data_IF_941381408140
#
_entry.id   IF_941381408140
#
_cell.length_a   1.000
_cell.length_b   1.000
_cell.length_c   1.000
_cell.angle_alpha   90.00
_cell.angle_beta   90.00
_cell.angle_gamma   90.00
#
_symmetry.space_group_name_H-M   'P 1'
#
loop_
_entity.id
_entity.type
_entity.pdbx_description
1 polymer ?
#
# COMPACT_ATOMS: atom_id res chain seq x y z
N UNK A 1 38.03 13.66 -1.73
CA UNK A 1 37.18 12.73 -2.21
C UNK A 1 36.45 11.91 -1.50
N UNK A 2 37.45 11.37 -0.49
CA UNK A 2 37.25 10.29 0.99
C UNK A 2 36.78 11.55 1.81
N UNK A 3 36.89 12.47 2.00
CA UNK A 3 35.58 12.90 2.77
C UNK A 3 33.94 13.34 2.83
N UNK A 4 34.04 13.80 1.09
CA UNK A 4 32.89 13.94 1.00
C UNK A 4 32.00 12.51 0.76
N UNK A 5 32.87 11.50 0.61
CA UNK A 5 32.16 9.92 0.68
C UNK A 5 31.93 9.72 1.99
N UNK A 6 32.45 10.03 3.09
CA UNK A 6 32.04 9.89 4.23
C UNK A 6 30.36 10.98 4.60
N UNK A 7 30.45 12.23 4.39
CA UNK A 7 29.50 13.38 4.95
C UNK A 7 28.41 12.64 4.27
N UNK A 8 28.43 11.78 2.89
CA UNK A 8 27.03 11.87 2.13
C UNK A 8 26.72 10.85 2.46
N UNK A 9 27.50 9.70 2.62
CA UNK A 9 27.18 8.03 3.96
C UNK A 9 26.31 8.02 4.83
N UNK A 10 26.93 8.97 5.82
CA UNK A 10 26.48 9.77 6.99
C UNK A 10 25.20 9.65 7.06
N UNK A 11 24.93 11.36 6.00
CA UNK A 11 23.42 11.83 5.89
C UNK A 11 22.81 10.63 5.51
N UNK A 12 22.70 10.21 4.12
CA UNK A 12 21.76 8.93 3.84
C UNK A 12 21.65 7.76 5.07
N UNK A 13 22.50 7.48 5.67
CA UNK A 13 22.24 6.64 6.92
C UNK A 13 21.28 7.26 7.90
N UNK A 14 21.39 8.76 8.20
CA UNK A 14 20.82 9.46 8.95
C UNK A 14 19.47 9.73 8.63
N UNK A 15 19.10 10.18 7.43
CA UNK A 15 18.02 9.87 6.83
C UNK A 15 17.24 8.63 7.04
N UNK A 16 17.64 7.99 6.59
CA UNK A 16 17.05 6.08 6.64
C UNK A 16 16.72 6.23 8.64
N UNK A 17 17.44 6.35 8.75
CA UNK A 17 17.20 6.27 10.50
C UNK A 17 16.05 6.96 10.97
N UNK A 18 15.85 8.42 10.60
CA UNK A 18 15.09 9.17 11.07
C UNK A 18 13.59 8.90 10.38
N UNK A 19 13.24 7.92 9.25
CA UNK A 19 12.09 7.20 8.51
C UNK A 19 11.78 6.59 9.69
N UNK A 20 12.78 5.83 10.40
CA UNK A 20 11.84 4.56 10.83
C UNK A 20 11.83 5.24 12.82
N UNK A 21 12.04 6.10 12.85
CA UNK A 21 12.02 6.36 14.04
C UNK A 21 10.92 7.30 14.51
N UNK A 22 10.26 7.91 13.34
CA UNK A 22 8.79 9.09 12.67
C UNK A 22 7.67 7.52 13.65
N UNK A 23 6.96 7.82 14.32
CA UNK A 23 5.82 7.16 15.19
C UNK A 23 4.38 6.84 14.08
N UNK A 24 4.48 5.69 13.70
CA UNK A 24 3.35 5.33 12.84
C UNK A 24 1.74 5.40 13.95
N UNK A 25 0.68 6.75 13.43
CA UNK A 25 -0.40 6.27 13.84
C UNK A 25 -1.34 5.74 12.48
N UNK A 26 -2.46 4.98 12.64
CA UNK A 26 -2.91 4.37 11.94
C UNK A 26 -4.21 4.56 12.23
N UNK A 27 -5.23 4.93 11.26
CA UNK A 27 -6.61 5.12 10.69
C UNK A 27 -6.86 3.45 10.16
N UNK A 28 -8.33 3.36 10.02
CA UNK A 28 -8.68 2.47 9.27
C UNK A 28 -9.09 3.03 7.73
N UNK A 29 -8.75 2.44 6.34
CA UNK A 29 -8.26 3.15 5.44
C UNK A 29 -9.77 3.49 4.83
N UNK A 30 -10.68 2.42 4.86
CA UNK A 30 -12.25 3.18 4.84
C UNK A 30 -12.74 2.08 5.51
N UNK A 31 -14.25 2.47 5.58
CA UNK A 31 -15.29 1.68 5.70
C UNK A 31 -15.27 1.15 7.45
N UNK A 32 -16.57 1.22 7.94
CA UNK A 32 -16.54 1.11 9.51
C UNK A 32 -17.75 0.66 9.90
N UNK A 33 -17.68 -0.81 10.57
CA UNK A 33 -16.98 -1.67 10.32
C UNK A 33 -16.75 -2.22 9.39
N UNK A 34 -14.77 -2.00 8.96
CA UNK A 34 -14.02 -2.83 7.90
C UNK A 34 -14.83 -4.02 7.66
N UNK A 35 -14.82 -4.72 6.06
CA UNK A 35 -15.35 -5.69 5.55
C UNK A 35 -14.13 -5.99 4.91
N UNK A 36 -12.99 -7.00 5.35
CA UNK A 36 -12.23 -7.84 5.03
C UNK A 36 -11.56 -8.78 4.69
N UNK A 37 -11.25 -9.64 3.69
CA UNK A 37 -10.51 -10.79 4.65
C UNK A 37 -9.12 -10.94 4.55
N UNK A 38 -8.57 -11.30 5.48
CA UNK A 38 -7.25 -11.20 5.91
C UNK A 38 -6.53 -12.44 4.98
N UNK A 39 -7.11 -13.19 4.72
CA UNK A 39 -6.43 -14.17 3.54
C UNK A 39 -6.08 -13.43 2.03
N UNK A 40 -6.54 -12.55 1.72
CA UNK A 40 -6.59 -11.93 0.31
C UNK A 40 -4.62 -11.53 0.02
N UNK A 41 -4.32 -10.95 0.83
CA UNK A 41 -2.69 -10.35 0.68
C UNK A 41 -1.99 -11.96 -0.12
N UNK A 42 -1.65 -11.96 -1.34
CA UNK A 42 -0.67 -12.58 -1.80
C UNK A 42 -1.52 -13.77 -2.15
N UNK A 43 -2.65 -13.69 -2.12
CA UNK A 43 -3.90 -15.08 -2.56
C UNK A 43 -3.69 -15.04 -4.43
N UNK A 44 -3.92 -15.96 -4.89
CA UNK A 44 -3.59 -16.34 -6.13
C UNK A 44 -5.51 -16.80 -7.09
N UNK A 45 -6.49 -17.16 -7.28
CA UNK A 45 -7.21 -17.63 -7.24
C UNK A 45 -7.95 -17.10 -8.51
N UNK A 46 -7.72 -15.55 -8.85
CA UNK A 46 -8.45 -14.77 -9.92
C UNK A 46 -7.81 -14.61 -11.37
N UNK A 47 -6.55 -15.58 -11.61
CA UNK A 47 -5.91 -15.79 -12.64
C UNK A 47 -5.75 -17.15 -12.84
N UNK A 48 -6.68 -18.20 -13.11
CA UNK A 48 -6.51 -19.11 -13.66
C UNK A 48 -5.88 -19.08 -15.21
N UNK A 49 -4.61 -19.45 -15.33
CA UNK A 49 -3.95 -19.65 -16.31
C UNK A 49 -2.95 -18.60 -16.99
N UNK A 50 -2.72 -17.28 -16.11
CA UNK A 50 -1.73 -16.40 -16.66
C UNK A 50 -0.79 -16.35 -15.36
N UNK A 51 0.40 -15.88 -16.25
CA UNK A 51 1.41 -15.61 -15.42
C UNK A 51 1.12 -14.48 -14.00
N UNK A 52 0.29 -14.03 -13.80
CA UNK A 52 -0.55 -12.67 -12.94
C UNK A 52 0.15 -12.91 -12.00
N UNK A 53 0.46 -11.15 -11.35
CA UNK A 53 0.91 -11.30 -10.07
C UNK A 53 -0.22 -11.63 -8.81
N UNK A 54 0.62 -11.53 -8.20
CA UNK A 54 -0.13 -12.15 -6.43
C UNK A 54 -0.83 -10.79 -6.18
N UNK A 55 -2.22 -11.04 -5.32
CA UNK A 55 -2.67 -9.62 -4.97
C UNK A 55 -1.98 -9.19 -4.13
N UNK A 56 -1.65 -7.76 -4.17
CA UNK A 56 -0.35 -7.34 -3.76
C UNK A 56 -0.88 -6.07 -2.47
N UNK A 57 -2.15 -6.63 -1.85
CA UNK A 57 -2.97 -5.26 -1.06
C UNK A 57 -3.75 -6.35 -0.66
N UNK A 58 -4.71 -5.82 0.32
CA UNK A 58 -6.13 -6.18 0.66
C UNK A 58 -7.12 -5.43 0.16
N UNK A 59 -8.76 -5.71 0.09
CA UNK A 59 -9.89 -5.36 -0.38
C UNK A 59 -10.48 -4.75 0.35
N UNK A 60 -10.96 -3.49 0.47
CA UNK A 60 -11.67 -2.94 1.73
C UNK A 60 -12.86 -2.96 1.23
N UNK A 61 -14.15 -3.97 0.93
CA UNK A 61 -15.26 -3.43 0.58
C UNK A 61 -16.00 -2.23 1.06
N UNK A 62 -17.15 -1.25 0.70
CA UNK A 62 -17.90 -0.65 0.85
C UNK A 62 -19.05 -0.11 0.02
N UNK A 63 -19.65 1.26 0.13
CA UNK A 63 -20.45 1.87 -1.01
C UNK A 63 -19.20 2.44 -1.61
N UNK A 64 -20.07 2.42 -2.64
CA UNK A 64 -19.22 4.05 -3.52
C UNK A 64 -19.51 5.30 -3.04
N UNK A 65 -18.42 6.03 -3.17
CA UNK A 65 -18.35 7.39 -2.16
C UNK A 65 -18.34 7.33 -0.68
N UNK A 66 -18.02 6.13 -0.44
CA UNK A 66 -17.92 5.86 1.19
C UNK A 66 -16.22 6.86 1.50
N UNK A 67 -16.37 7.48 2.53
CA UNK A 67 -14.74 7.92 2.54
C UNK A 67 -13.26 6.94 2.86
N UNK A 68 -12.65 7.29 2.07
CA UNK A 68 -11.23 6.81 2.10
C UNK A 68 -10.53 7.36 2.75
N UNK A 69 -9.54 7.24 3.70
CA UNK A 69 -8.98 8.30 4.58
C UNK A 69 -7.20 7.51 4.93
N UNK A 70 -6.53 8.35 4.64
CA UNK A 70 -4.94 8.10 5.10
C UNK A 70 -4.69 7.03 5.98
N UNK A 71 -4.16 6.31 6.01
CA UNK A 71 -4.08 5.14 6.39
C UNK A 71 -3.38 5.67 7.84
N UNK A 72 -1.53 6.53 7.65
CA UNK A 72 -0.92 7.05 8.16
C UNK A 72 -0.83 8.44 7.96
N UNK A 73 0.02 9.24 8.37
CA UNK A 73 0.34 10.90 7.72
C UNK A 73 1.60 10.58 7.03
N UNK A 74 2.01 11.77 6.03
CA UNK A 74 2.61 11.40 5.09
C UNK A 74 2.37 12.48 4.18
N UNK A 75 3.59 12.03 2.75
CA UNK A 75 3.37 12.66 2.10
C UNK A 75 2.88 12.09 0.57
N UNK A 76 2.00 12.98 -0.20
CA UNK A 76 1.50 12.52 -1.56
C UNK A 76 2.35 12.50 -2.35
N UNK A 77 2.65 11.38 -2.86
CA UNK A 77 3.61 10.94 -3.89
C UNK A 77 2.99 10.94 -5.08
N UNK A 78 1.78 10.44 -5.46
CA UNK A 78 1.30 9.95 -6.83
C UNK A 78 -0.82 10.78 -6.30
N UNK A 79 -1.28 11.26 -7.16
CA UNK A 79 -2.61 11.80 -7.05
C UNK A 79 -3.75 11.64 -7.92
N UNK A 80 -3.84 10.85 -8.55
CA UNK A 80 -4.46 11.01 -9.83
C UNK A 80 -4.78 9.63 -10.97
N UNK A 81 -5.61 9.25 -11.88
CA UNK A 81 -5.88 8.43 -12.71
C UNK A 81 -4.55 7.87 -13.41
N UNK A 82 -4.34 6.29 -12.49
CA UNK A 82 -3.71 5.51 -13.47
C UNK A 82 -3.78 4.85 -14.57
N UNK A 83 -3.48 5.10 -15.47
CA UNK A 83 -3.83 3.81 -17.04
C UNK A 83 -3.71 2.57 -16.65
N UNK A 84 -4.42 1.45 -17.04
CA UNK A 84 -4.64 0.43 -16.70
C UNK A 84 -5.55 -0.15 -15.63
N UNK A 85 -5.22 -1.11 -14.74
CA UNK A 85 -5.25 -1.93 -13.76
C UNK A 85 -6.02 -0.91 -12.73
N UNK A 86 -5.44 -0.21 -12.44
CA UNK A 86 -5.13 0.54 -10.70
C UNK A 86 -6.30 1.41 -10.82
N UNK A 87 -6.87 2.31 -11.93
CA UNK A 87 -7.77 3.12 -12.20
C UNK A 87 -7.63 4.77 -10.99
N UNK A 88 -7.92 5.08 -10.80
CA UNK A 88 -7.93 6.36 -9.83
C UNK A 88 -7.14 5.88 -8.32
N UNK A 89 -6.23 6.46 -8.05
CA UNK A 89 -5.23 6.22 -7.32
C UNK A 89 -4.47 7.21 -5.86
N UNK A 90 -4.40 6.64 -5.29
CA UNK A 90 -3.39 7.74 -4.04
C UNK A 90 -2.17 6.68 -3.72
N UNK A 91 -0.84 7.51 -3.75
CA UNK A 91 0.13 7.18 -3.04
C UNK A 91 0.77 7.90 -1.75
N UNK A 92 1.11 7.40 -0.97
CA UNK A 92 1.19 8.23 0.49
C UNK A 92 2.49 7.33 1.18
N UNK A 93 3.53 8.44 1.23
CA UNK A 93 4.60 7.97 1.54
C UNK A 93 4.50 8.27 3.45
N UNK A 94 4.67 7.27 4.17
CA UNK A 94 4.13 7.24 5.28
C UNK A 94 5.65 6.97 6.44
N UNK A 95 5.45 6.95 7.36
CA UNK A 95 6.46 6.22 8.28
C UNK A 95 7.09 5.13 8.01
N UNK A 96 8.53 4.72 8.45
CA UNK A 96 9.28 3.45 8.20
C UNK A 96 9.46 3.90 6.35
N UNK A 97 9.52 5.05 5.59
CA UNK A 97 9.42 4.64 4.20
C UNK A 97 8.53 4.31 3.79
N UNK A 98 7.32 3.77 3.67
CA UNK A 98 6.21 2.69 3.63
C UNK A 98 5.71 3.63 2.35
N UNK A 99 4.97 3.20 0.76
CA UNK A 99 4.50 3.73 0.16
C UNK A 99 3.09 2.81 0.73
N UNK A 100 1.88 3.51 0.96
CA UNK A 100 0.65 3.36 1.21
C UNK A 100 0.11 3.77 -0.06
N UNK A 101 -0.85 2.86 -0.82
CA UNK A 101 -1.52 2.54 -1.93
C UNK A 101 -2.79 2.31 -1.72
N UNK A 102 -3.47 3.33 -2.38
CA UNK A 102 -5.33 3.40 -2.71
C UNK A 102 -5.66 3.71 -3.99
N UNK A 103 -6.00 1.90 -4.34
CA UNK A 103 -6.57 2.05 -5.96
C UNK A 103 -8.06 1.90 -6.04
N UNK A 104 -8.66 1.72 -7.14
CA UNK A 104 -9.93 2.05 -7.97
C UNK A 104 -10.73 3.15 -6.64
N UNK A 105 -10.37 4.11 -6.76
CA UNK A 105 -11.06 5.37 -6.10
C UNK A 105 -12.06 5.79 -6.84
N UNK A 106 -13.18 6.52 -6.22
CA UNK A 106 -14.16 7.05 -7.54
C UNK A 106 -13.74 8.94 -7.44
N UNK A 107 -13.50 9.57 -6.46
CA UNK A 107 -12.39 11.00 -6.78
C UNK A 107 -11.90 10.64 -5.42
N UNK A 108 -10.72 11.94 -6.16
CA UNK A 108 -9.66 12.01 -5.62
C UNK A 108 -9.59 13.12 -4.85
N UNK A 109 -9.22 13.53 -3.25
CA UNK A 109 -9.42 14.82 -2.62
C UNK A 109 -8.09 15.45 -2.10
N UNK A 110 -6.93 14.80 -2.91
CA UNK A 110 -6.22 15.43 -2.70
C UNK A 110 -4.76 15.23 -3.82
N UNK A 111 -3.73 16.24 -3.07
CA UNK A 111 -3.09 16.70 -4.60
C UNK A 111 -1.08 16.27 -4.24
N UNK A 112 -0.64 16.02 -5.62
CA UNK A 112 1.05 15.40 -5.30
C UNK A 112 1.63 16.59 -4.46
N UNK A 113 2.36 16.07 -3.49
CA UNK A 113 3.25 17.07 -2.27
C UNK A 113 1.76 17.57 -1.53
N UNK A 114 0.66 17.08 -1.35
CA UNK A 114 0.52 17.38 -0.19
C UNK A 114 0.79 16.58 1.28
N UNK A 115 0.46 17.40 2.29
CA UNK A 115 0.97 16.24 3.39
C UNK A 115 -0.04 16.09 3.85
N UNK A 116 -0.72 14.95 4.05
CA UNK A 116 -1.88 13.92 4.87
C UNK A 116 -1.23 13.93 6.26
N UNK A 117 -2.68 13.66 7.03
CA UNK A 117 -2.69 13.27 8.56
C UNK A 117 -3.50 12.19 8.77
N UNK A 118 -3.41 10.69 9.41
CA UNK A 118 -3.78 9.81 10.14
C UNK A 118 -5.37 10.40 9.94
N UNK A 119 -6.66 9.11 9.32
CA UNK A 119 -7.71 9.81 9.31
C UNK A 119 -8.76 10.96 8.11
N UNK A 120 -7.17 11.39 7.87
CA UNK A 120 -7.52 12.44 6.69
C UNK A 120 -8.29 11.64 5.26
N UNK A 121 -9.34 12.74 4.89
CA UNK A 121 -10.27 11.99 3.97
C UNK A 121 -9.19 12.71 2.66
N UNK A 122 -9.06 11.34 1.46
CA UNK A 122 -7.73 11.66 0.67
C UNK A 122 -8.84 11.26 -0.76
N UNK A 123 -9.65 10.32 -0.67
CA UNK A 123 -10.45 9.78 -1.60
C UNK A 123 -11.85 9.86 -1.17
N UNK A 124 -12.89 9.19 -1.74
CA UNK A 124 -13.77 8.36 -2.06
C UNK A 124 -13.06 7.16 -2.89
N UNK A 125 -14.28 5.93 -2.07
CA UNK A 125 -14.18 4.48 -2.66
C UNK A 125 -15.01 4.38 -3.79
N UNK A 126 -14.49 3.76 -4.80
CA UNK A 126 -14.61 3.52 -6.14
C UNK A 126 -15.60 1.88 -6.88
N UNK A 127 -14.88 2.11 -8.31
CA UNK A 127 -14.09 1.04 -9.20
C UNK A 127 -14.34 1.56 -10.22
N UNK A 128 -12.93 2.22 -9.97
CA UNK A 128 -12.07 2.40 -11.37
C UNK A 128 -11.28 1.39 -11.53
N UNK A 129 -10.38 1.50 -12.74
CA UNK A 129 -9.37 0.69 -13.32
C UNK A 129 -10.32 -0.81 -13.98
N UNK A 130 -9.54 -1.78 -13.12
CA UNK A 130 -10.07 -3.34 -13.78
C UNK A 130 -11.35 -3.62 -12.68
N UNK A 131 -11.25 -2.90 -11.49
CA UNK A 131 -12.63 -3.27 -10.23
C UNK A 131 -13.90 -2.69 -10.96
N UNK A 132 -14.42 -2.39 -12.20
CA UNK A 132 -15.50 -2.22 -12.93
C UNK A 132 -16.53 -3.21 -12.65
N UNK A 133 -16.54 -4.48 -12.99
CA UNK A 133 -17.29 -5.55 -12.83
C UNK A 133 -17.35 -5.93 -11.64
N UNK A 134 -16.40 -5.53 -10.57
CA UNK A 134 -15.96 -6.45 -9.11
C UNK A 134 -17.61 -5.31 -8.00
N UNK A 135 -17.61 -5.96 -6.98
CA UNK A 135 -18.37 -5.25 -6.13
C UNK A 135 -17.20 -3.81 -5.97
N UNK A 136 -17.69 -3.03 -5.23
CA UNK A 136 -17.09 -1.46 -5.07
C UNK A 136 -16.27 -2.04 -3.36
N UNK A 137 -14.73 -1.76 -3.85
CA UNK A 137 -13.71 -1.69 -2.63
C UNK A 137 -12.67 -0.71 -2.81
N UNK A 138 -11.73 -0.36 -1.64
CA UNK A 138 -10.71 0.39 -1.85
C UNK A 138 -9.68 -1.16 -1.60
N UNK A 139 -8.68 -1.38 -3.00
CA UNK A 139 -7.95 -1.96 -2.85
C UNK A 139 -6.31 -1.40 -1.91
N UNK A 140 -6.33 -1.97 -1.17
CA UNK A 140 -4.93 -1.31 -0.20
C UNK A 140 -3.57 -1.68 -0.01
N UNK A 141 -2.28 -1.62 0.13
CA UNK A 141 -1.65 -1.94 -0.38
C UNK A 141 -0.41 -1.79 0.59
N UNK A 142 0.35 -1.83 0.83
CA UNK A 142 1.77 -1.27 1.61
C UNK A 142 3.06 -1.26 0.81
N UNK A 143 3.81 -0.93 -0.10
CA UNK A 143 5.03 -0.91 -0.41
C UNK A 143 5.93 -0.52 0.03
N UNK A 144 7.42 -1.07 0.34
CA UNK A 144 8.34 -0.84 0.70
C UNK A 144 9.99 -0.44 -0.42
N UNK A 145 10.48 0.65 -0.60
CA UNK A 145 11.83 1.03 -1.65
C UNK A 145 12.80 0.22 -0.46
N UNK A 146 12.61 -0.24 0.91
CA UNK A 146 13.70 -0.70 1.39
C UNK A 146 13.20 -2.28 1.80
N UNK A 147 14.22 -3.00 1.02
CA UNK A 147 13.67 -4.78 1.29
C UNK A 147 13.91 -5.48 2.22
N UNK A 148 13.34 -6.09 2.47
CA UNK A 148 13.11 -6.97 4.04
C UNK A 148 13.51 -8.00 3.04
N UNK A 149 14.80 -8.32 2.82
CA UNK A 149 15.48 -9.70 2.41
C UNK A 149 15.25 -10.73 2.86
N UNK A 150 15.01 -11.30 4.32
CA UNK A 150 14.50 -12.88 4.73
C UNK A 150 13.42 -13.02 4.37
N UNK A 151 12.34 -11.57 3.56
CA UNK A 151 10.96 -11.89 3.25
C UNK A 151 10.98 -12.73 1.81
N UNK A 152 12.10 -12.54 1.36
CA UNK A 152 12.43 -13.57 0.00
C UNK A 152 11.72 -15.08 0.29
N UNK A 153 12.32 -15.54 1.42
CA UNK A 153 12.54 -17.34 2.00
C UNK A 153 11.36 -17.74 2.72
N UNK A 154 10.33 -16.39 2.55
CA UNK A 154 8.59 -16.63 3.45
C UNK A 154 8.03 -17.28 2.34
N UNK A 155 6.85 -17.92 3.11
CA UNK A 155 5.64 -18.20 2.37
C UNK A 155 4.71 -17.27 3.20
N UNK A 156 4.61 -16.35 1.84
CA UNK A 156 3.13 -15.41 2.10
C UNK A 156 2.20 -16.09 1.47
N UNK A 157 0.82 -15.97 1.98
CA UNK A 157 -0.07 -16.21 1.82
C UNK A 157 -0.23 -17.69 1.41
N UNK A 158 -1.62 -17.79 0.52
CA UNK A 158 -1.74 -19.13 0.07
C UNK A 158 -1.52 -19.44 -1.78
N UNK A 159 -0.38 -18.63 -2.22
CA UNK A 159 0.06 -18.91 -3.39
C UNK A 159 0.42 -20.20 -3.41
N UNK A 160 -0.14 -21.16 -4.47
CA UNK A 160 0.32 -21.98 -4.94
C UNK A 160 0.85 -22.43 -6.29
N UNK A 161 2.08 -23.02 -6.58
CA UNK A 161 3.26 -23.80 -5.50
C UNK A 161 4.26 -22.83 -4.77
N UNK A 162 4.60 -23.21 -3.36
CA UNK A 162 4.75 -21.86 -2.85
C UNK A 162 6.37 -21.81 -3.29
N UNK A 163 7.14 -20.77 -4.08
CA UNK A 163 7.98 -20.74 -4.92
C UNK A 163 8.91 -20.34 -3.62
N UNK A 164 10.36 -21.10 -3.39
CA UNK A 164 11.32 -20.85 -2.33
C UNK A 164 11.84 -19.75 -2.29
N UNK A 165 11.91 -19.08 -3.57
CA UNK A 165 12.54 -17.90 -3.36
C UNK A 165 11.33 -16.96 -4.30
N UNK A 166 10.71 -15.59 -3.51
CA UNK A 166 10.18 -14.35 -4.11
C UNK A 166 10.56 -13.43 -3.52
N UNK A 167 11.49 -12.25 -4.26
CA UNK A 167 12.39 -10.98 -4.46
C UNK A 167 10.96 -10.04 -4.44
N UNK A 168 10.11 -10.07 -5.28
CA UNK A 168 8.42 -9.10 -4.53
C UNK A 168 8.35 -9.07 -3.08
N UNK A 169 8.22 -10.17 -2.43
CA UNK A 169 8.11 -10.18 -0.87
C UNK A 169 8.74 -9.25 -0.24
N UNK A 170 10.09 -9.03 -1.11
CA UNK A 170 10.94 -8.22 -0.16
C UNK A 170 10.72 -6.85 -0.08
N UNK A 171 9.33 -6.16 -1.12
CA UNK A 171 9.05 -4.86 -1.55
C UNK A 171 7.57 -4.39 -0.73
N UNK A 172 6.50 -5.88 -0.65
CA UNK A 172 4.87 -5.59 -0.12
C UNK A 172 4.96 -6.60 1.16
N UNK A 173 4.64 -5.71 1.98
CA UNK A 173 3.83 -5.72 3.12
C UNK A 173 2.30 -6.35 3.72
N UNK A 174 2.05 -7.20 3.75
CA UNK A 174 0.81 -7.66 3.84
C UNK A 174 0.33 -6.70 5.09
N UNK A 175 -0.84 -6.00 4.26
CA UNK A 175 -1.03 -5.10 4.81
C UNK A 175 -2.13 -5.14 6.62
N UNK A 176 -2.65 -6.44 6.63
CA UNK A 176 -3.61 -6.98 7.91
C UNK A 176 -3.11 -6.88 9.61
N UNK A 177 -1.25 -7.26 8.71
CA UNK A 177 -0.62 -6.89 10.17
C UNK A 177 -0.30 -5.26 10.08
N UNK A 178 -0.71 -4.49 9.45
CA UNK A 178 -0.41 -3.03 9.49
C UNK A 178 -1.54 -2.24 9.93
N UNK A 179 -2.68 -2.76 9.85
CA UNK A 179 -3.99 -2.41 9.93
C UNK A 179 -4.90 -2.18 12.02
N UNK A 180 -5.23 -0.81 12.15
CA UNK A 180 -5.54 -0.90 13.22
C UNK A 180 -6.63 -2.02 14.46
N UNK A 181 -5.82 -2.75 15.36
CA UNK A 181 -6.79 -3.79 15.30
C UNK A 181 -8.62 -3.47 16.10
N UNK A 182 -9.21 -4.15 15.33
CA UNK A 182 -10.64 -4.02 16.11
C UNK A 182 -10.80 -3.98 17.42
#
# INVERSE_FOLDING_TARGET
>A
MKRIIKVTSITILAVILIGYLIPERKAMPCCTPADYNHNTFWYWPWTRGTSGCPHTGVDIFGKVGAPVVSQTGGLVLYAKDMPGKAGKSVFVLGPKWRIHEYLHLHTIDTEFLDFVKPGEQIATLGKSGNAASTPAHVHYGIITPIPYVWRAFGTAGTCNPPKRFNWRLMFWLNPTDHLPTK
#
